data_IF_328588620446
#
_entry.id   IF_328588620446
#
_cell.length_a   1.000
_cell.length_b   1.000
_cell.length_c   1.000
_cell.angle_alpha   90.00
_cell.angle_beta   90.00
_cell.angle_gamma   90.00
#
_symmetry.space_group_name_H-M   'P 1'
#
loop_
_entity.id
_entity.type
_entity.pdbx_description
1 polymer ?
#
# COMPACT_ATOMS: atom_id res chain seq x y z
N UNK A 1 11.16 34.29 -30.96
CA UNK A 1 10.96 34.18 -29.05
C UNK A 1 10.58 32.78 -29.43
N UNK A 2 12.20 32.36 -28.34
CA UNK A 2 11.69 30.84 -27.91
C UNK A 2 10.14 30.41 -26.96
N UNK A 3 9.41 30.00 -27.37
CA UNK A 3 8.40 29.70 -26.18
C UNK A 3 9.17 29.08 -25.32
N UNK A 4 8.88 29.25 -23.67
CA UNK A 4 9.63 28.30 -23.01
C UNK A 4 8.36 27.65 -22.86
N UNK A 5 8.62 26.30 -23.16
CA UNK A 5 7.63 24.82 -23.20
C UNK A 5 7.34 24.87 -21.47
N UNK A 6 6.85 24.89 -20.99
CA UNK A 6 6.56 24.89 -19.67
C UNK A 6 6.41 23.42 -19.49
N UNK A 7 7.77 22.95 -18.33
CA UNK A 7 7.20 21.58 -18.42
C UNK A 7 6.29 20.24 -18.27
N UNK A 8 6.56 19.35 -18.53
CA UNK A 8 5.29 17.85 -18.57
C UNK A 8 5.02 17.41 -17.15
N UNK A 9 4.18 17.21 -17.09
CA UNK A 9 3.40 16.71 -15.90
C UNK A 9 3.44 15.43 -15.92
N UNK A 10 3.85 14.60 -14.82
CA UNK A 10 3.34 12.90 -14.86
C UNK A 10 2.60 12.98 -13.62
N UNK A 11 1.79 12.46 -13.01
CA UNK A 11 1.17 12.20 -12.23
C UNK A 11 0.66 10.83 -11.52
N UNK A 12 0.57 9.79 -10.66
CA UNK A 12 0.18 9.02 -10.66
C UNK A 12 -0.73 8.71 -9.70
N UNK A 13 -2.16 8.49 -9.95
CA UNK A 13 -3.11 7.90 -8.82
C UNK A 13 -2.76 6.87 -8.06
N UNK A 14 -3.40 7.12 -7.14
CA UNK A 14 -3.22 5.81 -5.86
C UNK A 14 -4.17 6.40 -4.57
N UNK A 15 -5.08 4.97 -4.17
CA UNK A 15 -5.60 5.12 -3.08
C UNK A 15 -6.52 4.41 -2.98
N UNK A 16 -7.91 4.04 -1.86
CA UNK A 16 -8.45 3.23 -2.06
C UNK A 16 -9.18 2.15 -3.30
N UNK A 17 -9.73 1.13 -3.55
CA UNK A 17 -10.81 1.30 -4.41
C UNK A 17 -12.10 1.57 -4.41
N UNK A 18 -12.79 2.44 -5.20
CA UNK A 18 -14.13 2.62 -4.76
C UNK A 18 -14.18 4.43 -4.57
N UNK A 19 -12.71 4.94 -4.30
CA UNK A 19 -12.65 6.27 -4.11
C UNK A 19 -12.37 7.09 -5.56
N UNK A 20 -12.88 6.33 -6.57
CA UNK A 20 -12.91 7.25 -7.68
C UNK A 20 -11.44 7.62 -8.30
N UNK A 21 -10.53 6.86 -8.28
CA UNK A 21 -9.39 7.03 -9.11
C UNK A 21 -9.18 7.27 -10.70
N UNK A 22 -10.31 6.99 -11.30
CA UNK A 22 -10.55 6.31 -12.53
C UNK A 22 -11.09 7.69 -13.14
N UNK A 23 -11.98 7.64 -12.28
CA UNK A 23 -13.16 8.95 -12.10
C UNK A 23 -11.92 10.23 -12.43
N UNK A 24 -11.61 10.78 -11.30
CA UNK A 24 -10.58 11.88 -11.19
C UNK A 24 -9.54 12.13 -12.61
N UNK A 25 -8.84 10.43 -13.15
CA UNK A 25 -8.08 10.56 -14.20
C UNK A 25 -9.47 10.51 -15.48
N UNK A 26 -10.17 10.26 -16.05
CA UNK A 26 -11.02 11.51 -17.08
C UNK A 26 -10.86 12.87 -16.51
N UNK A 27 -11.49 12.90 -15.50
CA UNK A 27 -11.89 14.72 -14.95
C UNK A 27 -11.03 15.64 -15.47
N UNK A 28 -9.26 15.16 -14.75
CA UNK A 28 -7.97 15.51 -15.11
C UNK A 28 -7.67 15.65 -16.89
N UNK A 29 -8.02 14.79 -17.48
CA UNK A 29 -8.16 13.85 -18.60
C UNK A 29 -9.36 15.24 -19.68
N UNK A 30 -10.12 15.62 -19.31
CA UNK A 30 -11.22 16.26 -19.60
C UNK A 30 -11.91 15.12 -21.11
N UNK A 31 -11.57 13.88 -20.94
CA UNK A 31 -12.38 12.93 -21.25
C UNK A 31 -12.20 11.43 -20.86
N UNK A 32 -13.34 10.91 -21.05
CA UNK A 32 -13.39 9.19 -20.58
C UNK A 32 -12.42 8.58 -21.51
N UNK A 33 -11.67 8.16 -20.37
CA UNK A 33 -10.53 7.14 -21.38
C UNK A 33 -10.03 6.26 -20.12
N UNK A 34 -10.38 6.01 -19.05
CA UNK A 34 -10.68 5.13 -17.87
C UNK A 34 -11.55 4.65 -17.67
N UNK A 35 -11.88 2.84 -17.33
CA UNK A 35 -13.38 2.57 -17.36
C UNK A 35 -13.56 2.97 -15.52
N UNK A 36 -14.14 3.86 -15.65
CA UNK A 36 -14.61 4.08 -14.13
C UNK A 36 -16.02 3.24 -13.61
N UNK A 37 -16.26 1.82 -13.37
CA UNK A 37 -17.24 1.29 -13.19
C UNK A 37 -17.48 0.50 -11.76
N UNK A 38 -18.68 1.42 -11.20
CA UNK A 38 -19.12 0.87 -10.02
C UNK A 38 -19.20 -0.48 -9.18
N UNK A 39 -18.62 -1.34 -10.35
CA UNK A 39 -18.36 -2.85 -9.65
C UNK A 39 -17.39 -3.61 -8.75
N UNK A 40 -17.74 -4.11 -7.98
CA UNK A 40 -17.80 -4.50 -6.73
C UNK A 40 -16.72 -5.84 -6.91
N UNK A 41 -16.77 -5.83 -8.23
CA UNK A 41 -15.69 -7.22 -8.98
C UNK A 41 -14.54 -7.51 -9.75
N UNK A 42 -14.14 -6.37 -10.21
CA UNK A 42 -12.72 -5.75 -11.19
C UNK A 42 -11.82 -5.52 -9.98
N UNK A 43 -10.90 -6.41 -10.21
CA UNK A 43 -9.52 -5.79 -9.61
C UNK A 43 -9.56 -5.23 -10.34
N UNK A 44 -8.65 -4.38 -10.58
CA UNK A 44 -8.17 -3.31 -11.64
C UNK A 44 -6.49 -4.20 -11.58
N UNK A 45 -5.75 -4.63 -12.34
CA UNK A 45 -4.57 -5.57 -11.88
C UNK A 45 -3.60 -4.84 -12.82
N UNK A 46 -4.03 -4.29 -13.71
CA UNK A 46 -3.20 -3.20 -14.63
C UNK A 46 -2.97 -1.64 -14.33
N UNK A 47 -2.06 -1.37 -14.48
CA UNK A 47 -2.03 0.31 -14.74
C UNK A 47 -2.46 0.80 -15.89
N UNK A 48 -3.36 2.16 -16.16
CA UNK A 48 -3.89 2.55 -17.47
C UNK A 48 -3.22 4.09 -17.67
N UNK A 49 -2.63 4.05 -18.73
CA UNK A 49 -1.92 5.47 -18.97
C UNK A 49 -2.85 6.34 -20.00
N UNK A 50 -3.31 7.35 -20.08
CA UNK A 50 -3.35 7.93 -20.97
C UNK A 50 -2.67 9.82 -20.67
N UNK A 51 -3.20 10.63 -21.88
CA UNK A 51 -2.63 12.02 -21.59
C UNK A 51 -3.09 13.43 -22.25
N UNK A 52 -3.35 14.40 -21.93
CA UNK A 52 -4.03 15.70 -22.38
C UNK A 52 -3.31 16.43 -22.04
N UNK A 53 -3.59 18.04 -23.32
CA UNK A 53 -2.70 19.09 -23.14
C UNK A 53 -3.98 20.14 -22.10
N UNK A 54 -2.95 21.34 -21.47
CA UNK A 54 -3.68 21.88 -20.78
C UNK A 54 -2.94 22.83 -20.37
N UNK A 55 -3.24 24.58 -20.84
CA UNK A 55 -2.38 25.42 -20.84
C UNK A 55 -1.32 25.44 -21.18
N UNK A 56 -0.75 24.45 -22.38
CA UNK A 56 0.09 24.36 -23.25
C UNK A 56 1.55 23.67 -22.77
N UNK A 57 0.77 22.80 -21.70
CA UNK A 57 1.62 21.45 -21.30
C UNK A 57 0.72 20.13 -20.85
N UNK A 58 2.08 19.10 -21.66
CA UNK A 58 1.18 18.08 -21.55
C UNK A 58 1.06 17.37 -20.22
N UNK A 59 -0.13 16.59 -19.44
CA UNK A 59 -0.27 16.12 -18.66
C UNK A 59 -0.82 14.57 -18.81
N UNK A 60 0.27 13.70 -18.40
CA UNK A 60 0.59 12.64 -18.18
C UNK A 60 -0.69 12.06 -17.02
N UNK A 61 -1.30 11.55 -16.90
CA UNK A 61 -2.10 10.16 -15.92
C UNK A 61 -1.86 8.89 -16.03
N UNK A 62 -1.66 8.25 -14.92
CA UNK A 62 -1.49 7.19 -14.28
C UNK A 62 -2.56 6.47 -13.59
N UNK A 63 -3.24 5.65 -13.94
CA UNK A 63 -4.25 5.42 -13.20
C UNK A 63 -3.90 3.71 -12.47
N UNK A 64 -3.64 3.86 -11.16
CA UNK A 64 -3.31 2.48 -10.59
C UNK A 64 -4.14 1.83 -9.74
N UNK A 65 -3.79 0.37 -9.70
CA UNK A 65 -4.70 -0.34 -9.54
C UNK A 65 -4.96 0.19 -7.48
N UNK A 66 -6.21 -0.30 -7.25
CA UNK A 66 -6.83 0.02 -5.83
C UNK A 66 -6.52 -0.86 -4.94
N UNK A 67 -6.02 -0.52 -3.55
CA UNK A 67 -5.62 -1.14 -2.66
C UNK A 67 -6.79 -1.05 -1.96
N UNK A 68 -7.52 -2.51 -1.93
CA UNK A 68 -9.27 -2.82 -1.13
C UNK A 68 -9.09 -3.16 0.59
N UNK A 69 -10.32 -3.48 0.64
CA UNK A 69 -10.35 -3.79 2.48
C UNK A 69 -10.09 -5.16 2.99
N UNK A 70 -10.20 -6.60 1.82
CA UNK A 70 -10.34 -7.87 1.59
C UNK A 70 -8.71 -8.08 0.93
N UNK A 71 -7.92 -7.06 0.87
CA UNK A 71 -6.46 -7.17 -0.17
C UNK A 71 -5.10 -6.98 0.82
N UNK A 72 -5.40 -6.18 2.05
CA UNK A 72 -4.29 -5.88 2.28
C UNK A 72 -4.09 -6.87 3.20
N UNK A 73 -4.65 -8.00 3.60
CA UNK A 73 -3.90 -9.51 4.06
C UNK A 73 -4.54 -10.38 3.06
N UNK A 74 -4.04 -10.20 2.08
CA UNK A 74 -4.38 -11.50 1.10
C UNK A 74 -2.41 -11.22 0.49
N UNK A 75 -2.30 -12.31 -0.02
CA UNK A 75 -0.67 -12.32 -0.63
C UNK A 75 -0.63 -11.95 -1.89
N UNK A 76 -1.55 -12.77 -3.02
CA UNK A 76 -2.08 -12.15 -3.84
C UNK A 76 -2.75 -11.06 -4.19
N UNK A 77 -3.14 -10.36 -4.10
CA UNK A 77 -3.21 -9.43 -3.96
C UNK A 77 -2.04 -7.99 -3.68
N UNK A 78 -1.50 -8.01 -2.71
CA UNK A 78 -0.30 -7.68 -2.09
C UNK A 78 0.52 -7.71 -3.40
N UNK A 79 1.11 -8.62 -4.18
CA UNK A 79 1.79 -8.91 -5.04
C UNK A 79 1.68 -8.61 -6.46
N UNK A 80 0.34 -8.50 -6.69
CA UNK A 80 -0.66 -7.70 -7.89
C UNK A 80 -0.26 -6.51 -7.50
N UNK A 81 -1.02 -5.79 -7.01
CA UNK A 81 0.16 -4.46 -6.36
C UNK A 81 1.16 -3.90 -6.61
N UNK A 82 2.16 -4.70 -6.00
CA UNK A 82 3.64 -4.20 -6.07
C UNK A 82 3.92 -4.71 -7.15
N UNK A 83 3.17 -5.36 -7.92
CA UNK A 83 3.70 -5.67 -9.88
C UNK A 83 2.92 -4.92 -10.38
N UNK A 84 2.01 -3.86 -10.04
CA UNK A 84 1.58 -3.08 -10.81
C UNK A 84 2.61 -1.44 -10.90
N UNK A 85 2.28 -1.66 -9.69
CA UNK A 85 3.32 -0.39 -8.91
C UNK A 85 5.03 -0.25 -9.67
N UNK A 86 5.02 -1.36 -9.61
CA UNK A 86 6.85 -1.33 -10.55
C UNK A 86 6.50 -1.18 -11.87
N UNK A 87 5.40 -1.54 -12.27
CA UNK A 87 5.23 -1.43 -13.99
C UNK A 87 4.92 0.07 -14.13
N UNK A 88 4.68 0.76 -13.11
CA UNK A 88 3.95 2.39 -13.28
C UNK A 88 5.39 3.29 -12.86
N UNK A 89 6.53 2.60 -12.29
CA UNK A 89 7.34 3.16 -11.96
C UNK A 89 8.75 3.22 -12.82
N UNK A 90 8.25 1.85 -13.55
CA UNK A 90 9.06 1.69 -15.04
C UNK A 90 8.79 2.30 -16.10
N UNK A 91 7.29 2.94 -16.16
CA UNK A 91 6.70 3.08 -17.59
C UNK A 91 6.75 4.89 -17.30
N UNK A 92 7.45 5.41 -16.38
CA UNK A 92 7.49 7.19 -16.26
C UNK A 92 9.15 7.45 -15.77
N UNK A 93 10.43 7.41 -16.93
CA UNK A 93 11.20 7.28 -16.74
C UNK A 93 11.89 8.66 -15.86
N UNK A 94 11.05 9.61 -16.37
CA UNK A 94 10.98 10.85 -15.51
C UNK A 94 10.90 10.98 -14.55
N UNK A 95 10.12 9.74 -14.08
CA UNK A 95 9.01 9.70 -12.26
C UNK A 95 8.26 10.75 -12.51
N UNK A 96 6.98 11.25 -11.21
CA UNK A 96 5.52 11.62 -11.09
C UNK A 96 5.89 12.59 -10.69
N UNK A 97 5.52 14.03 -10.75
CA UNK A 97 5.67 15.28 -10.04
C UNK A 97 4.72 15.38 -9.08
N UNK A 98 3.39 14.59 -9.08
CA UNK A 98 2.93 14.07 -7.77
C UNK A 98 2.21 12.95 -7.68
N UNK A 99 2.36 11.80 -6.34
CA UNK A 99 1.47 10.73 -6.17
C UNK A 99 -0.20 11.37 -6.07
N UNK A 100 -0.99 11.10 -6.32
CA UNK A 100 -2.27 12.18 -5.90
C UNK A 100 -2.94 10.85 -5.26
N UNK A 101 -3.24 11.01 -4.00
CA UNK A 101 -4.11 10.06 -3.39
C UNK A 101 -5.27 10.50 -3.14
N UNK A 102 -5.77 9.49 -3.76
CA UNK A 102 -7.48 9.72 -3.78
C UNK A 102 -8.35 8.82 -2.93
N UNK A 103 -8.81 10.17 -1.75
CA UNK A 103 -9.84 9.92 -0.56
C UNK A 103 -11.18 10.31 -0.58
N UNK A 104 -12.29 9.57 -0.53
CA UNK A 104 -13.77 10.24 -0.95
C UNK A 104 -14.12 10.93 -0.19
N UNK A 105 -14.59 11.76 -0.21
CA UNK A 105 -15.53 12.92 0.44
C UNK A 105 -16.15 12.23 2.10
N UNK A 106 -16.15 12.56 3.22
CA UNK A 106 -17.19 11.86 4.19
C UNK A 106 -16.40 11.37 5.31
N UNK A 107 -17.09 10.35 5.78
CA UNK A 107 -16.29 9.54 7.08
C UNK A 107 -14.64 9.26 6.62
N UNK A 108 -13.57 9.49 7.05
CA UNK A 108 -12.56 8.79 6.78
C UNK A 108 -12.71 7.66 7.90
N UNK A 109 -12.29 6.36 7.30
CA UNK A 109 -12.36 5.17 7.99
C UNK A 109 -11.27 4.19 8.67
N UNK A 110 -11.09 3.54 9.49
CA UNK A 110 -10.23 2.60 9.87
C UNK A 110 -9.52 2.08 8.32
N UNK A 111 -10.68 1.74 7.51
CA UNK A 111 -9.98 1.23 6.31
C UNK A 111 -9.45 2.25 4.95
N UNK A 112 -9.32 3.15 5.51
CA UNK A 112 -8.73 4.32 4.74
C UNK A 112 -7.04 4.22 5.46
N UNK A 113 -7.10 4.43 6.66
CA UNK A 113 -5.63 4.54 7.60
C UNK A 113 -5.44 3.35 6.99
N UNK A 114 -5.62 2.09 6.90
CA UNK A 114 -4.58 0.80 6.94
C UNK A 114 -4.48 0.99 5.46
N UNK A 115 -5.09 1.86 4.23
CA UNK A 115 -5.07 1.66 3.08
C UNK A 115 -3.89 3.10 2.99
N UNK A 116 -3.78 3.93 3.34
CA UNK A 116 -2.75 4.92 3.64
C UNK A 116 -1.38 4.77 3.87
N UNK A 117 -1.43 3.58 5.10
CA UNK A 117 -0.47 3.14 5.43
C UNK A 117 0.14 1.77 5.28
N UNK A 118 -0.55 1.20 4.42
CA UNK A 118 0.10 0.14 2.97
C UNK A 118 0.51 1.03 2.03
N UNK A 119 0.28 2.00 1.62
CA UNK A 119 0.61 3.06 0.29
C UNK A 119 2.32 3.69 0.90
N UNK A 120 1.98 4.18 2.36
CA UNK A 120 3.53 4.59 2.93
C UNK A 120 4.36 3.53 3.02
N UNK A 121 3.78 2.31 3.17
CA UNK A 121 5.57 1.13 3.44
C UNK A 121 5.87 1.13 1.84
N UNK A 122 4.49 0.80 0.44
CA UNK A 122 4.73 0.12 -0.66
C UNK A 122 5.54 1.80 -1.21
N UNK A 123 5.46 2.92 -1.14
CA UNK A 123 6.29 3.96 -1.96
C UNK A 123 6.85 4.68 -1.02
N UNK A 124 7.03 4.59 0.42
CA UNK A 124 8.36 5.19 1.04
C UNK A 124 8.07 6.35 1.83
N UNK A 125 7.72 6.24 2.88
CA UNK A 125 6.79 7.23 4.18
C UNK A 125 6.69 8.71 3.99
N UNK A 126 8.55 8.97 4.04
CA UNK A 126 9.30 9.97 3.41
C UNK A 126 8.79 10.97 2.21
N UNK A 127 8.22 9.95 1.37
CA UNK A 127 8.35 10.17 -0.33
C UNK A 127 6.68 10.41 -0.70
N UNK A 128 5.94 10.11 -0.14
CA UNK A 128 4.45 10.11 0.45
C UNK A 128 4.46 11.36 1.22
N UNK A 129 4.76 11.99 2.24
CA UNK A 129 5.15 13.13 2.44
C UNK A 129 5.39 13.98 1.77
N UNK A 130 6.01 14.15 1.13
CA UNK A 130 7.21 14.80 0.16
C UNK A 130 6.27 15.37 -1.25
N UNK A 131 5.79 14.10 -1.81
CA UNK A 131 5.04 14.04 -3.45
C UNK A 131 3.80 13.81 -3.30
N UNK A 132 3.26 13.63 -1.90
CA UNK A 132 1.89 13.54 -2.16
C UNK A 132 0.81 14.75 -2.38
N UNK A 133 -0.59 14.80 -3.14
CA UNK A 133 -1.25 15.85 -3.08
C UNK A 133 -2.64 14.98 -2.93
N UNK A 134 -3.40 15.34 -1.47
CA UNK A 134 -4.43 14.80 -1.27
C UNK A 134 -5.49 15.33 -2.42
N UNK A 135 -6.74 13.91 -2.89
CA UNK A 135 -7.29 14.68 -4.50
C UNK A 135 -8.56 14.06 -3.02
N UNK A 136 -9.44 15.35 -2.51
CA UNK A 136 -10.97 14.37 -1.94
C UNK A 136 -12.36 14.38 -3.08
N UNK A 137 -12.43 13.47 -3.95
CA UNK A 137 -13.83 13.28 -4.30
C UNK A 137 -14.97 13.73 -4.29
N UNK A 138 -15.91 13.29 -5.05
CA UNK A 138 -17.40 13.25 -4.17
C UNK A 138 -17.50 15.12 -3.72
N UNK A 139 -17.23 15.39 -4.62
CA UNK A 139 -17.20 17.31 -4.26
C UNK A 139 -18.52 17.55 -4.69
N UNK A 140 -19.81 16.60 -5.07
CA UNK A 140 -20.76 16.78 -5.58
C UNK A 140 -21.94 17.07 -3.68
N UNK A 141 -21.19 15.67 -3.23
CA UNK A 141 -21.75 15.36 -2.22
C UNK A 141 -21.46 16.53 -0.68
N UNK A 142 -19.94 16.73 -1.31
CA UNK A 142 -19.62 17.96 0.03
C UNK A 142 -20.43 19.59 -0.32
N UNK A 143 -20.59 19.51 -1.71
CA UNK A 143 -21.08 20.92 -2.51
C UNK A 143 -22.70 20.84 -1.89
N UNK A 144 -23.17 19.52 -1.41
CA UNK A 144 -24.73 18.81 -1.01
C UNK A 144 -24.83 19.16 0.46
N UNK A 145 -23.87 18.64 0.89
CA UNK A 145 -23.86 18.52 2.48
C UNK A 145 -23.10 19.90 3.54
N UNK A 146 -22.46 20.24 3.10
CA UNK A 146 -21.25 21.25 3.67
C UNK A 146 -21.80 22.59 3.21
N UNK A 147 -22.87 23.30 3.00
CA UNK A 147 -23.48 23.93 2.71
C UNK A 147 -23.12 25.84 3.44
N UNK A 148 -21.77 25.94 2.65
CA UNK A 148 -21.63 27.60 3.10
C UNK A 148 -20.59 27.50 3.52
N UNK A 149 -19.45 26.42 3.93
CA UNK A 149 -18.25 26.18 4.47
C UNK A 149 -17.10 26.23 3.10
N UNK A 150 -16.14 26.95 3.11
CA UNK A 150 -14.86 26.60 2.01
C UNK A 150 -14.52 24.85 2.03
N UNK A 151 -13.72 24.49 1.39
CA UNK A 151 -13.32 23.25 1.74
C UNK A 151 -11.93 23.25 2.71
N UNK A 152 -11.22 24.37 2.23
CA UNK A 152 -9.96 24.99 2.89
C UNK A 152 -10.48 25.04 4.41
N UNK A 153 -11.45 25.57 4.97
CA UNK A 153 -12.32 25.67 6.46
C UNK A 153 -12.51 24.28 6.97
N UNK A 154 -13.43 23.71 5.67
CA UNK A 154 -14.17 22.50 6.19
C UNK A 154 -12.67 21.47 6.12
N UNK A 155 -11.54 21.21 5.76
CA UNK A 155 -9.82 20.67 5.83
C UNK A 155 -9.45 21.10 7.43
N UNK A 156 -9.56 22.65 7.64
CA UNK A 156 -8.87 22.77 8.76
C UNK A 156 -9.71 22.50 10.14
N UNK A 157 -11.07 22.02 10.02
CA UNK A 157 -11.76 21.69 10.68
C UNK A 157 -11.58 20.19 11.10
N UNK A 158 -11.01 19.39 10.51
CA UNK A 158 -10.96 18.19 11.02
C UNK A 158 -10.00 18.07 11.70
N UNK A 159 -10.24 16.44 12.39
CA UNK A 159 -9.83 15.94 13.29
C UNK A 159 -9.25 14.49 13.60
N UNK A 160 -8.50 14.04 14.13
CA UNK A 160 -7.59 12.35 14.21
C UNK A 160 -6.80 12.23 13.05
N UNK A 161 -7.11 11.09 12.61
CA UNK A 161 -6.45 10.56 11.53
C UNK A 161 -6.23 11.25 9.90
N UNK A 162 -7.34 11.85 9.56
CA UNK A 162 -7.45 12.97 8.80
C UNK A 162 -6.66 13.77 8.31
N UNK A 163 -6.42 14.51 9.81
CA UNK A 163 -5.92 15.87 9.96
C UNK A 163 -4.81 15.76 10.20
N UNK A 164 -4.29 14.66 10.74
CA UNK A 164 -2.20 14.19 10.80
C UNK A 164 -2.44 13.46 9.21
N UNK A 165 -3.12 12.91 8.21
CA UNK A 165 -2.79 13.13 6.76
C UNK A 165 -2.63 14.35 6.17
N UNK A 166 -3.40 14.80 6.51
CA UNK A 166 -3.06 16.72 5.88
C UNK A 166 -2.08 17.20 6.22
N UNK A 167 -1.95 17.54 7.54
CA UNK A 167 -0.55 17.84 8.13
C UNK A 167 0.61 17.04 7.53
N UNK A 168 0.85 15.60 7.22
CA UNK A 168 1.88 15.11 6.73
C UNK A 168 2.09 15.26 5.28
N UNK A 169 0.88 15.74 4.23
CA UNK A 169 0.82 16.24 3.17
C UNK A 169 0.77 17.71 3.25
N UNK A 170 1.36 18.07 3.67
CA UNK A 170 1.70 19.52 3.98
C UNK A 170 0.86 20.56 4.21
N UNK A 171 -0.83 20.23 4.40
CA UNK A 171 -2.26 20.47 3.81
C UNK A 171 -2.39 21.10 2.44
N UNK A 172 -1.48 20.08 1.70
CA UNK A 172 -1.54 20.30 0.04
C UNK A 172 -2.97 19.32 -0.07
N UNK A 173 -4.38 19.86 -0.12
CA UNK A 173 -5.61 19.10 -0.37
C UNK A 173 -6.13 19.70 -2.13
N UNK A 174 -7.11 19.11 -2.62
CA UNK A 174 -7.94 19.70 -3.62
C UNK A 174 -8.98 18.77 -3.34
N UNK A 175 -10.31 19.34 -3.75
CA UNK A 175 -11.37 18.76 -3.66
C UNK A 175 -12.36 18.96 -5.31
N UNK A 176 -12.43 17.64 -5.67
CA UNK A 176 -13.21 16.99 -7.28
C UNK A 176 -14.42 16.52 -7.05
N UNK A 177 -15.36 17.50 -7.99
CA UNK A 177 -16.99 17.16 -8.42
C UNK A 177 -16.36 16.32 -9.69
N UNK A 178 -16.38 15.01 -9.76
CA UNK A 178 -16.05 14.31 -10.93
C UNK A 178 -17.03 14.43 -11.65
N UNK A 179 -17.93 14.66 -11.58
CA UNK A 179 -19.58 14.40 -11.95
C UNK A 179 -19.82 16.40 -12.95
N UNK A 180 -19.51 17.10 -12.05
CA UNK A 180 -19.84 18.02 -13.10
C UNK A 180 -19.49 18.15 -14.34
N UNK A 181 -20.22 19.29 -14.96
CA UNK A 181 -20.61 19.36 -16.53
C UNK A 181 -19.99 20.87 -16.60
N UNK A 182 -20.08 21.61 -15.31
CA UNK A 182 -19.65 22.61 -16.11
C UNK A 182 -18.26 22.85 -15.81
N UNK A 183 -17.92 23.32 -17.34
CA UNK A 183 -16.60 23.96 -17.70
C UNK A 183 -15.44 24.72 -16.72
N UNK A 184 -16.54 26.03 -16.65
CA UNK A 184 -15.66 26.65 -15.39
C UNK A 184 -15.17 25.97 -13.95
N UNK A 185 -15.98 25.20 -13.67
CA UNK A 185 -15.74 24.27 -12.92
C UNK A 185 -14.79 23.66 -13.00
N UNK A 186 -14.95 22.28 -13.81
CA UNK A 186 -13.49 21.55 -14.37
C UNK A 186 -12.26 22.36 -14.40
N UNK A 187 -12.24 23.23 -15.57
CA UNK A 187 -10.92 24.46 -15.63
C UNK A 187 -10.34 24.54 -14.39
N UNK A 188 -10.96 25.04 -13.25
CA UNK A 188 -10.70 25.49 -11.63
C UNK A 188 -9.90 24.88 -10.89
N UNK A 189 -11.01 23.05 -10.68
CA UNK A 189 -10.26 22.05 -10.15
C UNK A 189 -8.79 21.96 -10.62
N UNK A 190 -8.92 22.03 -12.21
CA UNK A 190 -7.61 21.10 -12.62
C UNK A 190 -6.85 22.57 -12.52
N UNK A 191 -7.13 23.61 -12.24
CA UNK A 191 -6.06 24.75 -12.42
C UNK A 191 -5.13 24.60 -11.17
N UNK A 192 -6.31 24.28 -9.93
CA UNK A 192 -5.50 24.56 -8.65
C UNK A 192 -4.94 23.24 -8.52
N UNK A 193 -5.33 22.30 -8.76
CA UNK A 193 -4.32 20.80 -8.65
C UNK A 193 -2.98 20.76 -9.34
N UNK A 194 -2.95 21.47 -10.70
CA UNK A 194 -1.63 21.88 -11.54
C UNK A 194 -0.99 22.73 -10.55
N UNK A 195 -1.19 23.95 -10.06
CA UNK A 195 -0.61 24.91 -8.83
C UNK A 195 -0.04 24.27 -8.06
N UNK A 196 -0.52 23.51 -7.46
CA UNK A 196 -0.01 22.54 -6.29
C UNK A 196 0.93 21.64 -6.26
N UNK A 197 0.81 21.22 -7.97
CA UNK A 197 1.73 20.22 -8.87
C UNK A 197 3.27 20.93 -8.42
N UNK A 198 2.91 22.20 -9.27
CA UNK A 198 3.46 23.08 -9.41
C UNK A 198 4.49 23.89 -8.48
N UNK A 199 4.04 23.34 -6.98
CA UNK A 199 4.89 23.96 -5.76
C UNK A 199 5.99 22.98 -4.91
N UNK A 200 5.68 21.26 -5.74
CA UNK A 200 6.64 20.56 -5.45
C UNK A 200 7.63 20.50 -6.24
N UNK A 201 8.54 20.89 -4.90
CA UNK A 201 10.32 20.98 -5.23
C UNK A 201 10.79 19.43 -6.23
N UNK A 202 10.10 18.42 -5.45
CA UNK A 202 10.61 16.96 -5.66
C UNK A 202 9.97 16.29 -6.39
N UNK A 203 10.44 15.60 -7.38
CA UNK A 203 10.08 14.12 -8.23
C UNK A 203 9.85 12.86 -8.20
N UNK A 204 9.20 12.15 -7.92
CA UNK A 204 8.90 10.66 -7.04
C UNK A 204 9.90 9.94 -8.09
N UNK A 205 10.52 8.88 -7.92
CA UNK A 205 11.50 8.55 -8.91
C UNK A 205 11.52 7.12 -8.50
N UNK A 206 12.33 6.14 -9.39
CA UNK A 206 12.94 4.84 -9.16
C UNK A 206 13.69 4.43 -7.97
N UNK A 207 14.30 5.92 -7.64
CA UNK A 207 15.11 5.50 -6.52
C UNK A 207 14.57 5.73 -5.14
N UNK A 208 13.60 6.88 -5.37
CA UNK A 208 12.61 6.91 -4.05
C UNK A 208 12.08 5.39 -4.03
N UNK A 209 11.38 4.75 -4.96
CA UNK A 209 10.90 3.96 -4.75
C UNK A 209 11.80 2.10 -4.30
N UNK A 210 12.75 2.24 -4.50
CA UNK A 210 14.17 1.34 -4.33
C UNK A 210 14.44 1.86 -3.09
N UNK A 211 14.37 2.70 -2.41
CA UNK A 211 14.74 2.85 -1.16
C UNK A 211 13.67 2.40 -0.25
N UNK A 212 12.36 2.27 -0.58
CA UNK A 212 11.73 2.08 0.21
C UNK A 212 10.98 -0.07 0.24
N UNK A 213 12.24 -0.83 -0.33
CA UNK A 213 12.18 -2.15 -0.44
C UNK A 213 11.85 -2.54 0.60
N UNK A 214 12.89 -1.91 2.07
CA UNK A 214 12.08 -2.74 3.41
C UNK A 214 10.58 -2.62 3.93
N UNK A 215 10.07 -1.43 3.36
CA UNK A 215 8.43 -1.07 3.59
C UNK A 215 7.58 -2.71 2.62
N UNK A 216 8.22 -2.75 1.43
CA UNK A 216 7.64 -3.34 0.49
C UNK A 216 7.63 -5.25 1.37
N UNK A 217 8.78 -5.80 1.40
CA UNK A 217 9.64 -6.59 2.56
C UNK A 217 8.37 -6.56 3.65
N UNK A 218 8.29 -5.58 4.12
CA UNK A 218 7.44 -5.76 5.58
C UNK A 218 5.79 -6.13 4.82
N UNK A 219 5.14 -5.60 3.83
CA UNK A 219 3.78 -5.84 3.39
C UNK A 219 3.80 -7.56 3.12
N UNK A 220 5.06 -7.74 2.43
CA UNK A 220 4.98 -9.55 1.84
C UNK A 220 4.90 -10.19 2.81
N UNK A 221 5.55 -10.00 3.97
CA UNK A 221 6.08 -10.81 5.17
C UNK A 221 4.06 -10.47 5.93
N UNK A 222 3.49 -9.76 6.00
CA UNK A 222 2.66 -9.07 6.88
C UNK A 222 1.86 -10.07 6.01
N UNK A 223 1.25 -9.83 4.75
CA UNK A 223 0.58 -10.33 3.78
C UNK A 223 0.16 -12.20 3.53
N UNK A 224 1.45 -12.68 4.09
CA UNK A 224 2.14 -14.40 4.04
C UNK A 224 1.80 -14.62 5.42
N UNK A 225 1.60 -13.85 7.01
CA UNK A 225 1.76 -14.16 7.84
C UNK A 225 0.82 -15.54 8.18
N UNK A 226 -0.35 -15.47 7.95
CA UNK A 226 -1.28 -16.61 8.11
C UNK A 226 -0.58 -17.82 7.87
N UNK A 227 -0.12 -17.89 6.63
CA UNK A 227 -0.16 -18.90 6.29
C UNK A 227 0.81 -19.49 6.59
N UNK A 228 2.25 -18.81 6.96
CA UNK A 228 3.58 -19.00 7.69
C UNK A 228 3.44 -19.87 8.87
N UNK A 229 2.07 -18.67 9.65
CA UNK A 229 1.51 -19.33 11.33
C UNK A 229 1.19 -20.89 11.17
N UNK A 230 -0.06 -21.31 10.49
CA UNK A 230 -0.51 -21.83 9.80
C UNK A 230 0.93 -23.39 9.84
N UNK A 231 1.34 -22.73 8.73
CA UNK A 231 2.86 -23.97 8.10
C UNK A 231 3.73 -24.20 9.61
N UNK A 232 3.61 -23.16 10.36
CA UNK A 232 4.82 -23.27 11.74
C UNK A 232 4.19 -24.00 12.70
N UNK A 233 2.49 -23.65 12.58
CA UNK A 233 1.68 -24.61 14.11
C UNK A 233 1.45 -26.10 13.41
N UNK A 234 1.44 -26.62 12.18
CA UNK A 234 1.52 -27.92 11.69
C UNK A 234 2.82 -28.56 12.10
N UNK A 235 4.11 -28.18 11.37
CA UNK A 235 5.35 -28.69 11.56
C UNK A 235 5.69 -28.51 13.08
N UNK A 236 5.08 -27.68 14.51
CA UNK A 236 5.35 -27.82 15.73
C UNK A 236 4.63 -29.31 16.16
N UNK A 237 3.68 -29.60 15.71
CA UNK A 237 2.83 -30.51 15.84
C UNK A 237 3.18 -31.46 15.78
N UNK A 238 3.50 -32.16 14.39
CA UNK A 238 4.41 -32.66 13.64
C UNK A 238 5.82 -33.46 14.73
N UNK A 239 6.29 -32.29 15.23
CA UNK A 239 7.48 -32.59 15.49
C UNK A 239 7.18 -33.18 17.45
N UNK A 240 6.38 -32.50 17.87
CA UNK A 240 5.77 -32.85 19.45
C UNK A 240 5.33 -34.32 19.10
N UNK A 241 4.52 -34.95 18.13
CA UNK A 241 3.86 -36.04 18.00
C UNK A 241 4.73 -37.09 18.04
N UNK A 242 6.38 -36.95 17.32
CA UNK A 242 7.31 -37.52 16.94
C UNK A 242 8.18 -37.68 18.14
N UNK A 243 8.20 -36.67 19.30
CA UNK A 243 8.87 -36.57 20.60
C UNK A 243 7.91 -37.23 21.70
N UNK A 244 7.16 -37.13 22.04
CA UNK A 244 5.74 -38.28 22.29
C UNK A 244 6.22 -39.14 22.25
N UNK A 245 6.01 -39.66 20.78
CA UNK A 245 6.61 -41.51 20.38
C UNK A 245 8.14 -42.31 20.89
N UNK A 246 8.70 -40.97 21.15
CA UNK A 246 9.87 -41.37 21.86
C UNK A 246 9.61 -42.07 23.11
N UNK A 247 9.10 -41.18 23.88
CA UNK A 247 8.86 -41.60 25.02
C UNK A 247 8.18 -43.26 25.49
N UNK A 248 7.65 -43.71 24.13
CA UNK A 248 6.45 -45.07 24.52
C UNK A 248 7.55 -46.07 24.04
N UNK A 249 8.76 -45.84 22.94
CA UNK A 249 8.87 -47.19 22.96
C UNK A 249 10.72 -47.46 22.11
N UNK A 250 11.67 -46.60 23.38
CA UNK A 250 12.94 -46.52 22.81
C UNK A 250 13.71 -47.68 23.41
N UNK A 251 14.76 -48.24 22.32
CA UNK A 251 16.02 -48.59 23.34
C UNK A 251 17.14 -47.73 23.37
N UNK A 252 17.80 -47.54 24.40
CA UNK A 252 18.60 -45.74 24.68
C UNK A 252 19.66 -45.47 23.49
N UNK A 253 19.86 -46.73 22.52
CA UNK A 253 21.21 -46.13 21.73
C UNK A 253 20.53 -45.36 20.70
N UNK A 254 18.98 -45.75 20.43
CA UNK A 254 18.12 -45.21 19.28
C UNK A 254 18.11 -43.44 19.79
N UNK A 255 17.61 -43.94 20.95
CA UNK A 255 16.91 -42.56 21.69
C UNK A 255 17.49 -41.12 21.32
N UNK A 256 18.90 -41.34 21.54
CA UNK A 256 19.29 -40.50 21.31
C UNK A 256 19.64 -39.82 19.96
N UNK A 257 20.11 -40.89 18.94
CA UNK A 257 20.03 -40.40 17.50
C UNK A 257 18.36 -39.51 17.02
N UNK A 258 17.43 -40.20 17.63
CA UNK A 258 16.00 -40.14 17.14
C UNK A 258 16.05 -38.81 17.99
N UNK A 259 16.16 -38.15 19.12
CA UNK A 259 15.80 -36.91 19.42
C UNK A 259 17.39 -35.81 18.57
N UNK A 260 18.39 -36.25 18.21
CA UNK A 260 19.24 -35.53 17.52
C UNK A 260 18.55 -35.62 16.45
N UNK A 261 18.09 -35.98 15.68
CA UNK A 261 17.09 -35.96 14.33
C UNK A 261 16.08 -35.06 14.56
N UNK A 262 14.96 -35.26 15.62
CA UNK A 262 13.93 -33.98 16.01
C UNK A 262 14.84 -33.00 16.17
N UNK A 263 15.72 -32.48 16.98
CA UNK A 263 16.01 -31.58 17.04
C UNK A 263 16.36 -30.87 15.82
N UNK A 264 17.32 -31.35 15.32
CA UNK A 264 17.73 -30.55 14.10
C UNK A 264 16.49 -29.61 13.51
N UNK A 265 15.02 -31.06 13.07
CA UNK A 265 13.74 -30.61 12.07
C UNK A 265 13.63 -29.69 13.30
N UNK A 266 13.76 -29.01 14.43
CA UNK A 266 13.59 -27.96 15.08
C UNK A 266 14.33 -26.76 14.70
N UNK A 267 15.44 -27.06 14.61
CA UNK A 267 16.74 -26.23 14.55
C UNK A 267 15.66 -25.73 12.64
N UNK A 268 15.57 -26.11 12.01
CA UNK A 268 15.29 -26.12 10.44
C UNK A 268 14.53 -24.88 10.25
N UNK A 269 13.26 -25.41 11.10
CA UNK A 269 12.34 -24.96 11.34
C UNK A 269 12.63 -23.29 12.07
N UNK A 270 13.11 -23.08 12.98
CA UNK A 270 13.53 -21.73 13.07
C UNK A 270 14.61 -21.21 12.32
N UNK A 271 15.45 -21.67 11.63
CA UNK A 271 16.58 -20.76 10.78
C UNK A 271 15.78 -20.18 9.38
N UNK A 272 14.61 -21.48 9.17
CA UNK A 272 13.20 -20.90 8.13
C UNK A 272 12.76 -19.76 8.26
N UNK A 273 12.54 -20.00 9.49
CA UNK A 273 11.30 -18.57 10.48
C UNK A 273 12.00 -17.27 10.14
N UNK A 274 13.74 -17.30 10.92
CA UNK A 274 14.08 -16.28 10.99
C UNK A 274 15.20 -15.47 9.34
N UNK A 275 15.04 -16.26 8.52
CA UNK A 275 15.02 -16.20 7.04
C UNK A 275 13.88 -15.80 6.41
N UNK A 276 12.72 -16.09 6.57
CA UNK A 276 11.36 -15.06 6.11
C UNK A 276 10.89 -14.20 7.04
N UNK A 277 11.42 -13.96 8.21
CA UNK A 277 11.16 -13.05 8.90
C UNK A 277 11.78 -11.45 8.66
N UNK A 278 13.07 -11.50 7.71
CA UNK A 278 13.82 -10.56 6.66
C UNK A 278 14.29 -9.47 8.05
N UNK A 279 14.17 -9.82 9.10
CA UNK A 279 14.59 -8.94 10.43
C UNK A 279 13.52 -7.90 10.71
N UNK A 280 12.61 -8.02 9.97
CA UNK A 280 11.12 -7.53 10.27
C UNK A 280 10.54 -7.18 11.58
N UNK A 281 11.02 -8.55 12.37
CA UNK A 281 9.96 -9.09 13.95
C UNK A 281 8.69 -9.45 13.94
N UNK A 282 8.56 -9.26 12.59
CA UNK A 282 6.53 -10.00 12.08
C UNK A 282 6.31 -11.08 12.56
N UNK A 283 7.52 -12.13 12.73
CA UNK A 283 7.23 -13.53 12.74
C UNK A 283 8.19 -13.86 14.47
N UNK A 284 7.99 -12.67 15.27
CA UNK A 284 8.44 -13.29 16.95
C UNK A 284 7.63 -13.92 17.62
N UNK A 285 6.68 -13.78 17.02
CA UNK A 285 5.44 -14.86 18.17
C UNK A 285 5.51 -16.53 17.35
N UNK A 286 5.39 -16.62 16.10
CA UNK A 286 5.88 -18.07 15.67
C UNK A 286 7.71 -18.39 16.27
N UNK A 287 8.38 -17.50 15.95
CA UNK A 287 10.18 -17.77 16.35
C UNK A 287 9.78 -18.49 17.98
N UNK A 288 8.93 -17.71 18.85
CA UNK A 288 9.27 -17.83 20.43
C UNK A 288 8.75 -19.28 20.09
N UNK A 289 7.16 -19.86 19.64
CA UNK A 289 6.72 -21.07 19.64
C UNK A 289 7.91 -22.13 19.17
N UNK A 290 8.56 -22.13 18.32
CA UNK A 290 9.82 -22.75 18.07
C UNK A 290 10.81 -22.70 19.04
N UNK A 291 11.20 -21.38 19.70
CA UNK A 291 12.00 -21.40 20.78
C UNK A 291 11.69 -22.44 22.27
N UNK A 292 10.39 -22.49 22.62
CA UNK A 292 9.65 -23.15 23.88
C UNK A 292 9.82 -24.75 23.10
N UNK A 293 9.74 -24.93 21.60
CA UNK A 293 9.49 -26.61 21.38
C UNK A 293 11.33 -27.17 21.53
N UNK A 294 12.29 -26.20 20.87
CA UNK A 294 13.85 -26.58 21.49
C UNK A 294 13.95 -26.75 22.44
N UNK A 295 13.41 -26.18 23.64
CA UNK A 295 13.77 -26.28 25.31
C UNK A 295 12.77 -26.95 25.39
N UNK A 296 12.14 -27.56 25.27
CA UNK A 296 11.29 -29.09 25.42
C UNK A 296 12.21 -30.31 24.96
N UNK A 297 12.29 -30.10 23.95
CA UNK A 297 13.25 -31.18 23.27
C UNK A 297 14.55 -31.45 23.98
N UNK A 298 15.39 -30.38 24.18
CA UNK A 298 16.68 -30.43 24.64
C UNK A 298 16.67 -30.82 26.59
N UNK A 299 15.09 -30.79 26.76
CA UNK A 299 14.84 -31.35 28.31
C UNK A 299 14.83 -32.72 27.94
N UNK A 300 14.71 -33.76 27.36
CA UNK A 300 14.56 -35.16 26.91
C UNK A 300 15.94 -35.53 27.03
N UNK A 301 16.78 -34.95 26.77
CA UNK A 301 18.24 -35.39 26.62
C UNK A 301 18.58 -35.91 28.25
N UNK A 302 18.25 -35.03 29.15
CA UNK A 302 18.49 -35.11 30.42
C UNK A 302 17.73 -36.34 31.43
N UNK A 303 16.70 -36.78 30.77
CA UNK A 303 15.39 -37.67 31.21
C UNK A 303 16.10 -39.52 30.50
#
# INVERSE_FOLDING_TARGET
>A
MASSHQKDINLLLIGKTGNGKSALGNSILRTVLFVSTSSTTSVTTSIAEAHTDFNGRRINVVDGPGVGDTRVDNELATVLVLEAMNEAIRSSPNGYNALLLVVRFGRFSNEDKDTVDFLKKLFGVESVKQNCILVITHGDEFESEESGEGFEEWCAAQQGVFQELLQECHHRAVLFNNKTKDKSTQDRQLKALIEMVDQLDNVYTDEHFSKAIPGRIHLMIEARRPIISYETSFEIQKITEKLERLHFNGNPANRTKNLDEIFMEALELQDLLDAQDAQTGLLENEKTEVKILLNEITSKYTL
#
